data_IF_837816688979
#
_entry.id   IF_837816688979
#
_cell.length_a   1.000
_cell.length_b   1.000
_cell.length_c   1.000
_cell.angle_alpha   90.00
_cell.angle_beta   90.00
_cell.angle_gamma   90.00
#
_symmetry.space_group_name_H-M   'P 1'
#
loop_
_entity.id
_entity.type
_entity.pdbx_description
1 polymer ?
#
# COMPACT_ATOMS: atom_id res chain seq x y z
N UNK A 1 36.31 28.35 6.39
CA UNK A 1 37.03 28.62 7.63
C UNK A 1 36.68 27.29 9.14
N UNK A 2 37.86 26.54 9.33
CA UNK A 2 37.66 26.00 10.60
C UNK A 2 36.83 26.42 11.93
N UNK A 3 35.67 26.21 11.91
CA UNK A 3 34.72 27.19 13.33
C UNK A 3 35.48 26.53 14.65
N UNK A 4 35.59 27.30 15.39
CA UNK A 4 35.54 26.94 16.79
C UNK A 4 34.76 27.36 17.58
N UNK A 5 34.34 26.76 18.60
CA UNK A 5 33.35 27.19 20.16
C UNK A 5 34.31 28.37 21.14
N UNK A 6 33.20 29.00 21.64
CA UNK A 6 34.26 29.60 22.46
C UNK A 6 35.02 29.15 23.40
N UNK A 7 35.42 27.40 23.59
CA UNK A 7 36.20 26.88 24.53
C UNK A 7 36.90 26.73 23.25
N UNK A 8 37.16 27.45 22.28
CA UNK A 8 38.33 26.87 21.37
C UNK A 8 39.00 25.89 20.89
N UNK A 9 37.54 24.34 20.79
CA UNK A 9 37.67 23.22 20.34
C UNK A 9 37.14 23.27 18.59
N UNK A 10 37.96 22.71 17.87
CA UNK A 10 37.42 22.57 16.58
C UNK A 10 35.94 21.60 16.27
N UNK A 11 35.08 22.64 15.72
CA UNK A 11 33.67 22.17 15.59
C UNK A 11 33.76 21.47 13.87
N UNK A 12 33.16 20.56 13.49
CA UNK A 12 32.55 20.39 12.22
C UNK A 12 31.58 21.01 11.64
N UNK A 13 31.55 21.13 9.99
CA UNK A 13 30.85 22.06 9.40
C UNK A 13 28.92 21.99 9.78
N UNK A 14 28.74 20.60 9.94
CA UNK A 14 27.34 20.60 10.03
C UNK A 14 26.87 20.89 11.72
N UNK A 15 28.24 21.38 12.91
CA UNK A 15 28.44 21.74 14.22
C UNK A 15 27.57 20.67 15.09
N UNK A 16 27.52 19.17 14.80
CA UNK A 16 27.09 18.28 15.04
C UNK A 16 28.07 17.35 16.13
N UNK A 17 29.52 17.72 15.96
CA UNK A 17 30.59 16.88 16.45
C UNK A 17 31.89 18.02 16.81
N UNK A 18 32.21 17.41 18.15
CA UNK A 18 33.99 18.56 18.38
C UNK A 18 34.81 17.53 18.28
N UNK A 19 36.22 18.34 18.03
CA UNK A 19 37.14 17.43 17.60
C UNK A 19 38.22 17.06 19.10
N UNK A 20 38.20 16.34 19.68
CA UNK A 20 39.02 15.89 21.25
C UNK A 20 40.61 15.62 21.02
N UNK A 21 41.48 15.64 19.77
CA UNK A 21 42.56 15.46 19.45
C UNK A 21 42.82 14.51 19.19
N UNK A 22 42.03 13.70 19.02
CA UNK A 22 42.17 12.13 18.26
C UNK A 22 40.96 11.49 17.28
N UNK A 23 39.92 12.08 17.69
CA UNK A 23 38.85 11.51 17.11
C UNK A 23 37.50 13.06 16.90
N UNK A 24 36.64 12.65 16.14
CA UNK A 24 35.06 13.18 15.82
C UNK A 24 34.51 12.71 17.29
N UNK A 25 33.99 13.93 17.60
CA UNK A 25 32.97 13.29 18.81
C UNK A 25 31.66 14.23 18.92
N UNK A 26 30.70 13.55 19.36
CA UNK A 26 29.20 14.30 18.95
C UNK A 26 28.96 15.24 20.01
N UNK A 27 28.81 15.96 19.52
CA UNK A 27 28.14 17.53 20.57
C UNK A 27 26.80 16.65 21.17
N UNK A 28 26.46 16.54 22.03
CA UNK A 28 25.05 16.77 22.73
C UNK A 28 25.09 15.27 22.53
N UNK A 29 24.00 14.34 23.25
CA UNK A 29 23.22 12.79 23.25
C UNK A 29 22.18 13.14 21.88
N UNK A 30 22.96 12.24 21.06
CA UNK A 30 22.75 11.29 19.45
C UNK A 30 20.97 12.72 19.34
N UNK A 31 20.17 13.30 18.81
CA UNK A 31 18.78 12.81 19.16
C UNK A 31 18.67 11.75 18.43
N UNK A 32 17.93 10.64 19.12
CA UNK A 32 17.59 9.48 18.09
C UNK A 32 16.90 9.69 16.65
N UNK A 33 18.06 9.43 15.79
CA UNK A 33 18.15 9.71 14.75
C UNK A 33 16.51 9.66 14.02
N UNK A 34 15.78 10.55 13.65
CA UNK A 34 14.51 10.20 13.68
C UNK A 34 14.32 9.13 12.05
N UNK A 35 14.18 8.43 12.16
CA UNK A 35 14.27 6.88 11.18
C UNK A 35 13.20 7.49 10.76
N UNK A 36 13.34 8.34 9.64
CA UNK A 36 12.44 8.50 8.38
C UNK A 36 12.01 7.16 7.95
N UNK A 37 10.85 6.55 7.87
CA UNK A 37 10.23 5.37 7.82
C UNK A 37 10.16 5.09 6.52
N UNK A 38 11.58 4.55 6.13
CA UNK A 38 11.96 4.10 4.37
C UNK A 38 10.24 3.03 4.02
N UNK A 39 9.68 2.36 4.88
CA UNK A 39 8.55 2.06 4.67
C UNK A 39 7.60 2.90 4.18
N UNK A 40 7.46 3.95 4.36
CA UNK A 40 6.24 5.19 3.32
C UNK A 40 6.46 4.49 2.30
N UNK A 41 7.52 4.68 1.26
CA UNK A 41 7.19 5.07 -0.38
C UNK A 41 7.02 3.41 -0.44
N UNK A 42 7.29 2.16 -0.08
CA UNK A 42 7.20 0.91 -0.07
C UNK A 42 5.59 0.23 0.02
N UNK A 43 5.23 0.81 0.92
CA UNK A 43 3.41 0.80 1.28
C UNK A 43 2.86 1.29 0.24
N UNK A 44 3.36 2.81 -0.13
CA UNK A 44 2.57 3.06 -1.02
C UNK A 44 2.07 2.78 -2.25
N UNK A 45 3.35 2.02 -2.76
CA UNK A 45 3.49 1.06 -4.36
C UNK A 45 2.57 -0.33 -4.18
N UNK A 46 2.78 -0.89 -2.97
CA UNK A 46 2.33 -2.39 -2.75
C UNK A 46 0.47 -1.85 -2.59
N UNK A 47 0.51 -1.07 -1.83
CA UNK A 47 -1.41 -0.50 -1.52
C UNK A 47 -1.85 -0.27 -2.60
N UNK A 48 -1.28 0.89 -3.67
CA UNK A 48 -1.53 1.35 -4.96
C UNK A 48 -1.26 -0.08 -5.67
N UNK A 49 -0.72 -0.72 -5.95
CA UNK A 49 -0.59 -1.88 -6.80
C UNK A 49 -2.12 -3.10 -6.55
N UNK A 50 -2.28 -3.24 -5.14
CA UNK A 50 -3.22 -4.10 -4.54
C UNK A 50 -4.57 -3.34 -5.09
N UNK A 51 -4.95 -2.16 -4.86
CA UNK A 51 -5.62 -1.45 -4.94
C UNK A 51 -6.32 -1.84 -6.75
N UNK A 52 -5.19 -1.62 -7.71
CA UNK A 52 -5.80 -2.15 -9.28
C UNK A 52 -5.80 -2.83 -9.29
N UNK A 53 -5.12 -3.83 -8.58
CA UNK A 53 -5.94 -5.78 -8.73
C UNK A 53 -7.23 -5.72 -8.60
N UNK A 54 -7.65 -5.13 -7.35
CA UNK A 54 -8.89 -5.43 -7.32
C UNK A 54 -10.45 -4.55 -7.90
N UNK A 55 -9.37 -3.57 -8.33
CA UNK A 55 -10.19 -2.72 -9.15
C UNK A 55 -10.89 -3.39 -10.71
N UNK A 56 -9.07 -4.22 -11.07
CA UNK A 56 -9.83 -4.96 -12.15
C UNK A 56 -10.48 -6.20 -12.27
N UNK A 57 -10.28 -6.85 -10.58
CA UNK A 57 -10.93 -8.19 -11.10
C UNK A 57 -12.68 -7.33 -10.17
N UNK A 58 -12.71 -6.23 -10.20
CA UNK A 58 -14.41 -5.82 -9.60
C UNK A 58 -14.95 -5.57 -10.67
N UNK A 59 -14.32 -4.80 -11.61
CA UNK A 59 -14.72 -4.55 -13.08
C UNK A 59 -15.07 -5.48 -13.98
N UNK A 60 -13.89 -6.13 -13.95
CA UNK A 60 -14.29 -7.34 -14.91
C UNK A 60 -14.97 -8.54 -14.82
N UNK A 61 -15.11 -8.86 -13.40
CA UNK A 61 -16.36 -9.87 -12.79
C UNK A 61 -18.12 -9.35 -12.89
N UNK A 62 -17.93 -7.79 -12.79
CA UNK A 62 -19.40 -7.37 -12.97
C UNK A 62 -19.48 -7.08 -14.48
N UNK A 63 -18.57 -7.01 -15.44
CA UNK A 63 -18.42 -7.23 -17.16
C UNK A 63 -18.92 -8.53 -17.20
N UNK A 64 -18.22 -9.64 -16.85
CA UNK A 64 -18.56 -10.86 -16.87
C UNK A 64 -20.08 -11.43 -16.55
N UNK A 65 -20.96 -11.19 -15.46
CA UNK A 65 -21.76 -10.82 -14.93
C UNK A 65 -23.00 -10.44 -15.46
N UNK A 66 -22.74 -9.51 -15.94
CA UNK A 66 -23.48 -8.30 -17.39
C UNK A 66 -23.60 -9.17 -18.15
N UNK A 67 -22.65 -10.13 -18.97
CA UNK A 67 -22.92 -11.22 -19.93
C UNK A 67 -24.22 -11.63 -20.46
N UNK A 68 -25.21 -11.52 -21.11
CA UNK A 68 -26.25 -12.26 -21.46
C UNK A 68 -26.22 -13.82 -21.74
N UNK A 69 -24.93 -13.93 -21.85
CA UNK A 69 -24.55 -15.45 -22.22
C UNK A 69 -23.95 -16.33 -21.61
N UNK A 70 -23.40 -15.62 -20.41
CA UNK A 70 -22.81 -15.92 -19.15
C UNK A 70 -24.12 -16.46 -17.98
N UNK A 71 -25.11 -15.44 -18.41
CA UNK A 71 -27.01 -15.49 -17.49
C UNK A 71 -27.05 -16.38 -17.72
N UNK A 72 -27.68 -16.64 -19.30
CA UNK A 72 -28.05 -18.09 -19.80
C UNK A 72 -27.38 -19.37 -19.49
N UNK A 73 -26.29 -19.55 -19.27
CA UNK A 73 -25.17 -20.61 -19.08
C UNK A 73 -25.70 -20.79 -17.62
N UNK A 74 -25.58 -19.95 -16.56
CA UNK A 74 -25.68 -20.19 -15.19
C UNK A 74 -26.68 -20.55 -15.00
N UNK A 75 -28.03 -19.80 -15.77
CA UNK A 75 -29.72 -20.20 -15.38
C UNK A 75 -30.06 -21.58 -15.65
N UNK A 76 -29.27 -21.91 -17.10
CA UNK A 76 -29.28 -23.51 -17.68
C UNK A 76 -28.92 -24.18 -16.12
N UNK A 77 -27.60 -24.25 -15.64
CA UNK A 77 -26.78 -24.73 -14.71
C UNK A 77 -28.12 -25.00 -13.55
N UNK A 78 -28.43 -23.99 -12.89
CA UNK A 78 -28.89 -23.59 -11.75
C UNK A 78 -30.41 -24.51 -11.92
N UNK A 79 -31.10 -24.45 -13.14
CA UNK A 79 -32.41 -25.35 -13.28
C UNK A 79 -32.04 -26.89 -13.01
N UNK A 80 -30.93 -27.27 -13.47
CA UNK A 80 -30.31 -28.53 -13.79
C UNK A 80 -30.12 -29.01 -12.24
N UNK A 81 -29.83 -28.36 -11.38
CA UNK A 81 -29.38 -28.59 -10.11
C UNK A 81 -30.80 -28.66 -9.23
N UNK A 82 -31.19 -29.83 -8.52
CA UNK A 82 -32.53 -30.44 -8.13
C UNK A 82 -32.63 -29.68 -6.79
N UNK A 83 -31.46 -29.58 -6.46
CA UNK A 83 -31.74 -28.64 -5.10
C UNK A 83 -32.14 -27.39 -5.02
N UNK A 84 -32.11 -26.66 -6.31
CA UNK A 84 -31.98 -24.86 -6.61
C UNK A 84 -33.15 -24.99 -7.52
N UNK A 85 -33.49 -26.16 -8.49
CA UNK A 85 -34.95 -25.90 -9.35
C UNK A 85 -36.17 -25.32 -8.90
N UNK A 86 -36.37 -25.40 -7.37
CA UNK A 86 -37.51 -24.69 -6.83
C UNK A 86 -37.55 -23.05 -5.89
N UNK A 87 -36.46 -22.37 -6.67
CA UNK A 87 -35.91 -21.02 -6.74
C UNK A 87 -35.80 -20.00 -7.94
N UNK A 88 -36.40 -19.44 -8.34
CA UNK A 88 -36.30 -18.71 -9.53
C UNK A 88 -34.25 -18.23 -9.21
N UNK A 89 -33.99 -18.12 -11.11
CA UNK A 89 -32.62 -17.83 -10.67
C UNK A 89 -32.38 -16.07 -10.48
N UNK A 90 -31.09 -16.72 -9.72
CA UNK A 90 -30.92 -15.11 -9.00
C UNK A 90 -30.74 -14.03 -10.54
N UNK A 91 -30.72 -14.26 -11.66
CA UNK A 91 -30.16 -13.10 -12.74
C UNK A 91 -31.23 -13.20 -13.79
N UNK A 92 -32.60 -13.96 -13.06
CA UNK A 92 -33.96 -13.48 -14.26
C UNK A 92 -34.28 -12.67 -14.14
N UNK A 93 -34.62 -11.89 -14.93
CA UNK A 93 -34.87 -10.59 -15.13
C UNK A 93 -36.02 -10.53 -14.53
N UNK A 94 -36.88 -9.90 -13.55
CA UNK A 94 -37.86 -10.01 -12.90
C UNK A 94 -38.60 -9.15 -14.14
N UNK A 95 -39.91 -10.00 -14.56
CA UNK A 95 -40.71 -8.97 -14.83
C UNK A 95 -41.45 -7.60 -14.35
N UNK A 96 -41.96 -6.80 -15.38
CA UNK A 96 -42.71 -5.62 -14.67
C UNK A 96 -43.75 -6.43 -14.70
#
# INVERSE_FOLDING_TARGET
MPTQDAQGRWISDDGLQYWDGSAWRPLGAQAPGRRRSIALPAVLIGCGFALVVVLVLVIGGIILVNNSSFQQGFCNSWQNNPREAATPCPFHPSSP
#
